data_IF_744071320278
#
_entry.id   IF_744071320278
#
_cell.length_a   1.000
_cell.length_b   1.000
_cell.length_c   1.000
_cell.angle_alpha   90.00
_cell.angle_beta   90.00
_cell.angle_gamma   90.00
#
_symmetry.space_group_name_H-M   'P 1'
#
loop_
_entity.id
_entity.type
_entity.pdbx_description
1 polymer ?
#
# COMPACT_ATOMS: atom_id res chain seq x y z
N UNK A 1 14.31 -11.55 2.24
CA UNK A 1 13.04 -10.38 1.48
C UNK A 1 13.40 -9.05 1.13
N UNK A 2 12.95 -8.57 0.01
CA UNK A 2 13.37 -6.93 -0.56
C UNK A 2 11.99 -6.19 -0.66
N UNK A 3 12.09 -4.90 0.10
CA UNK A 3 10.89 -4.18 -0.15
C UNK A 3 10.45 -4.01 -1.65
N UNK A 4 11.38 -3.88 -2.49
CA UNK A 4 11.02 -4.07 -3.98
C UNK A 4 10.16 -5.28 -4.54
N UNK A 5 10.08 -5.91 -3.72
CA UNK A 5 9.09 -7.77 -3.85
C UNK A 5 8.57 -7.86 -3.11
N UNK A 6 7.55 -7.09 -2.83
CA UNK A 6 6.46 -6.96 -1.40
C UNK A 6 5.27 -6.43 -2.36
N UNK A 7 4.04 -6.90 -1.85
CA UNK A 7 2.76 -6.32 -1.93
C UNK A 7 2.47 -4.83 -1.95
N UNK A 8 1.90 -4.19 -2.77
CA UNK A 8 1.79 -2.64 -2.56
C UNK A 8 0.31 -2.25 -0.96
N UNK A 9 -0.02 -3.61 -1.10
CA UNK A 9 -1.00 -3.44 0.16
C UNK A 9 0.26 -3.27 1.44
N UNK A 10 0.69 -4.67 1.33
CA UNK A 10 1.93 -4.66 2.39
C UNK A 10 2.81 -3.81 2.49
N UNK A 11 3.42 -2.85 1.56
CA UNK A 11 4.32 -1.86 1.40
C UNK A 11 3.94 -0.80 2.00
N UNK A 12 2.64 -0.30 2.12
CA UNK A 12 1.74 0.87 3.00
C UNK A 12 1.40 0.40 3.60
N UNK A 13 1.00 -0.60 4.92
CA UNK A 13 0.82 -0.78 6.04
C UNK A 13 2.77 -0.80 6.46
N UNK A 14 4.19 -0.99 5.91
CA UNK A 14 4.98 -0.74 6.50
C UNK A 14 5.18 0.69 6.32
N UNK A 15 4.85 1.43 5.66
CA UNK A 15 5.20 2.79 5.77
C UNK A 15 4.23 3.75 6.21
N UNK A 16 3.08 3.32 6.87
CA UNK A 16 2.41 3.95 7.44
C UNK A 16 1.94 3.53 8.97
N UNK A 17 2.28 2.73 9.57
CA UNK A 17 2.89 2.14 10.80
C UNK A 17 4.40 1.46 11.14
N UNK A 18 5.12 2.30 10.58
CA UNK A 18 6.79 2.18 10.53
C UNK A 18 6.98 2.97 12.01
N UNK A 19 8.40 2.12 12.82
CA UNK A 19 9.26 2.90 13.84
C UNK A 19 10.18 3.08 13.56
N UNK A 20 10.97 4.19 12.96
CA UNK A 20 12.50 3.67 12.10
C UNK A 20 13.50 4.07 13.16
N UNK A 21 14.21 2.26 13.13
CA UNK A 21 15.23 2.05 13.85
C UNK A 21 16.46 2.89 13.02
N UNK A 22 16.70 3.19 11.74
CA UNK A 22 17.97 3.80 11.18
C UNK A 22 17.33 4.13 9.94
N UNK A 23 17.96 5.70 9.63
CA UNK A 23 17.64 6.53 8.41
C UNK A 23 19.26 7.09 8.39
N UNK A 24 19.79 6.84 6.66
CA UNK A 24 21.27 7.52 6.74
C UNK A 24 20.75 9.23 5.39
N UNK A 25 19.45 8.88 4.72
CA UNK A 25 18.72 9.88 3.74
C UNK A 25 17.55 9.92 3.90
N UNK A 26 17.13 11.14 4.92
CA UNK A 26 15.69 10.96 4.85
C UNK A 26 14.70 11.70 3.81
N UNK A 27 15.29 12.68 2.71
CA UNK A 27 14.41 12.77 1.40
C UNK A 27 14.43 10.94 0.65
N UNK A 28 15.31 10.59 0.47
CA UNK A 28 15.23 9.15 -0.27
C UNK A 28 14.25 8.41 0.49
N UNK A 29 14.47 8.29 2.05
CA UNK A 29 12.55 7.84 2.64
C UNK A 29 11.49 8.43 2.28
N UNK A 30 11.74 9.78 2.34
CA UNK A 30 10.37 10.50 2.08
C UNK A 30 9.71 10.00 0.50
N UNK A 31 11.09 10.40 -0.50
CA UNK A 31 10.37 10.11 -1.87
C UNK A 31 9.98 8.55 -1.79
N UNK A 32 10.29 7.40 -1.29
CA UNK A 32 10.00 5.92 -1.02
C UNK A 32 8.86 6.15 -0.56
N UNK A 33 8.09 6.69 0.48
CA UNK A 33 6.91 6.25 1.36
C UNK A 33 5.89 7.40 0.48
N UNK A 34 5.87 8.37 -0.20
CA UNK A 34 5.51 8.91 -1.52
C UNK A 34 5.12 7.96 -2.26
N UNK A 35 6.02 7.51 -2.53
CA UNK A 35 5.55 6.20 -4.00
C UNK A 35 4.73 5.49 -3.84
N UNK A 36 5.03 4.54 -2.31
CA UNK A 36 4.64 3.83 -2.00
C UNK A 36 2.84 3.91 -1.64
N UNK A 37 2.50 5.31 -1.20
CA UNK A 37 1.06 5.89 -0.98
C UNK A 37 0.65 6.07 -2.17
N UNK A 38 1.09 6.58 -3.05
CA UNK A 38 0.89 6.78 -4.46
C UNK A 38 0.46 5.36 -5.41
N UNK A 39 0.91 4.40 -5.30
CA UNK A 39 0.24 3.55 -5.91
C UNK A 39 -0.47 2.44 -5.22
N UNK A 40 -0.59 2.50 -3.96
CA UNK A 40 -1.40 2.24 -2.57
C UNK A 40 -2.98 2.64 -3.17
N UNK A 41 -3.14 4.56 -3.43
CA UNK A 41 -4.34 5.04 -4.10
C UNK A 41 -4.38 4.23 -4.91
N UNK A 42 -3.42 4.32 -6.14
CA UNK A 42 -3.84 3.84 -7.25
C UNK A 42 -5.00 2.43 -7.54
N UNK A 43 -3.99 1.35 -6.69
CA UNK A 43 -4.54 0.34 -6.31
C UNK A 43 -6.11 0.09 -5.64
N UNK A 44 -6.20 0.49 -5.28
CA UNK A 44 -7.46 1.22 -4.20
C UNK A 44 -8.55 1.68 -5.28
N UNK A 45 -8.10 2.51 -6.27
CA UNK A 45 -9.22 3.02 -7.17
C UNK A 45 -9.41 1.95 -8.28
N UNK A 46 -8.30 1.33 -8.82
CA UNK A 46 -8.47 0.04 -9.63
C UNK A 46 -9.58 -1.17 -8.65
N UNK A 47 -9.03 -1.29 -7.65
CA UNK A 47 -9.85 -2.38 -6.65
C UNK A 47 -11.40 -1.73 -6.25
N UNK A 48 -11.46 -0.50 -6.35
CA UNK A 48 -12.67 -0.30 -6.37
C UNK A 48 -14.08 -0.69 -7.19
N UNK A 49 -13.86 -0.98 -8.32
CA UNK A 49 -14.88 -1.37 -9.39
C UNK A 49 -15.22 -2.78 -8.79
N UNK A 50 -14.13 -3.51 -8.58
CA UNK A 50 -14.57 -4.97 -8.13
C UNK A 50 -14.97 -4.82 -6.49
N UNK A 51 -14.64 -4.20 -5.55
CA UNK A 51 -15.16 -3.86 -4.35
C UNK A 51 -16.79 -3.86 -4.11
N UNK A 52 -17.39 -3.02 -5.63
CA UNK A 52 -18.54 -2.14 -5.18
C UNK A 52 -19.45 -3.36 -6.13
N UNK A 53 -18.88 -4.27 -6.95
CA UNK A 53 -19.28 -5.55 -7.82
C UNK A 53 -19.32 -6.18 -6.48
N UNK A 54 -18.58 -7.20 -5.57
CA UNK A 54 -18.71 -7.92 -4.57
C UNK A 54 -19.71 -7.70 -3.43
N UNK A 55 -19.79 -6.12 -3.10
CA UNK A 55 -20.84 -5.64 -2.35
C UNK A 55 -22.30 -5.90 -3.02
N UNK A 56 -22.71 -5.45 -4.39
CA UNK A 56 -23.86 -5.62 -4.79
C UNK A 56 -24.15 -7.02 -4.94
N UNK A 57 -23.18 -8.05 -4.79
CA UNK A 57 -23.85 -9.44 -5.39
C UNK A 57 -23.29 -10.02 -3.59
N UNK A 58 -23.14 -9.53 -2.63
CA UNK A 58 -23.47 -9.48 -1.19
C UNK A 58 -22.89 -11.14 -0.92
N UNK A 59 -21.37 -11.03 -1.36
CA UNK A 59 -20.79 -12.45 -0.65
C UNK A 59 -18.95 -11.69 -0.95
N UNK A 60 -19.23 -11.31 0.43
CA UNK A 60 -17.60 -11.49 1.05
C UNK A 60 -17.54 -12.52 1.71
N UNK A 61 -16.50 -13.22 0.79
CA UNK A 61 -16.29 -14.52 2.03
C UNK A 61 -15.25 -14.14 2.71
N UNK A 62 -15.37 -13.93 3.77
CA UNK A 62 -14.94 -13.31 4.75
C UNK A 62 -13.85 -14.80 6.08
#
# INVERSE_FOLDING_TARGET
MHLKNISTVFAAQIVGTKEILYCEDEILMGNYDMRVFKEYAKLNEERKIVLDAIEKDGKVYG
#
